data_IF_724426810169
#
_entry.id   IF_724426810169
#
_cell.length_a   1.000
_cell.length_b   1.000
_cell.length_c   1.000
_cell.angle_alpha   90.00
_cell.angle_beta   90.00
_cell.angle_gamma   90.00
#
_symmetry.space_group_name_H-M   'P 1'
#
loop_
_entity.id
_entity.type
_entity.pdbx_description
1 polymer ?
#
# COMPACT_ATOMS: atom_id res chain seq x y z
N UNK A 1 28.50 7.88 0.61
CA UNK A 1 27.46 8.10 0.66
C UNK A 1 26.30 7.65 1.37
N UNK A 2 26.09 7.93 2.34
CA UNK A 2 24.55 7.09 2.88
C UNK A 2 23.43 6.32 1.74
N UNK A 3 22.85 5.47 2.41
CA UNK A 3 21.47 5.17 1.67
C UNK A 3 20.29 5.93 2.00
N UNK A 4 19.90 5.93 0.72
CA UNK A 4 18.45 6.62 1.04
C UNK A 4 17.41 5.71 1.16
N UNK A 5 16.39 5.71 1.94
CA UNK A 5 15.96 5.19 2.65
C UNK A 5 14.13 5.82 2.12
N UNK A 6 14.19 6.61 1.59
CA UNK A 6 13.02 7.33 0.70
C UNK A 6 12.44 6.39 0.18
N UNK A 7 11.17 6.20 0.16
CA UNK A 7 9.50 5.20 -0.78
C UNK A 7 8.57 5.81 -1.16
N UNK A 8 8.03 5.24 -1.98
CA UNK A 8 7.18 5.41 -2.54
C UNK A 8 6.11 3.93 -2.52
N UNK A 9 4.83 4.17 -2.49
CA UNK A 9 3.73 3.26 -2.85
C UNK A 9 3.45 2.70 -4.22
N UNK A 10 4.30 1.45 -4.29
CA UNK A 10 4.29 0.90 -6.02
C UNK A 10 2.66 -0.03 -5.67
N UNK A 11 2.35 0.29 -6.83
CA UNK A 11 0.94 -0.45 -7.38
C UNK A 11 1.53 -1.80 -8.10
N UNK A 12 0.45 -2.57 -7.30
CA UNK A 12 0.33 -4.09 -8.01
C UNK A 12 0.15 -4.12 -9.14
N UNK A 13 -1.80 -3.93 -9.02
CA UNK A 13 -2.25 -3.56 -10.52
C UNK A 13 -2.22 -2.01 -11.04
N UNK A 14 -1.20 -1.56 -11.58
CA UNK A 14 -1.59 0.01 -12.03
C UNK A 14 -2.67 -0.06 -12.88
N UNK A 15 -2.54 1.39 -12.58
CA UNK A 15 -3.42 2.27 -13.07
C UNK A 15 -4.16 1.98 -14.45
N UNK A 16 -2.87 2.06 -15.55
CA UNK A 16 -3.33 1.50 -16.84
C UNK A 16 -4.49 0.59 -16.95
N UNK A 17 -4.69 -0.46 -15.98
CA UNK A 17 -5.51 -1.55 -15.94
C UNK A 17 -7.09 -1.31 -16.23
N UNK A 18 -7.34 -0.14 -15.21
CA UNK A 18 -8.76 0.80 -15.40
C UNK A 18 -9.03 1.43 -16.31
N UNK A 19 -8.03 1.91 -17.22
CA UNK A 19 -8.72 2.00 -18.31
C UNK A 19 -8.78 1.54 -19.54
N UNK A 20 -9.12 0.24 -19.44
CA UNK A 20 -9.38 -0.89 -20.19
C UNK A 20 -11.50 -1.21 -19.95
N UNK A 21 -11.91 -0.92 -20.19
CA UNK A 21 -13.46 -1.01 -19.59
C UNK A 21 -13.46 -2.14 -19.11
N UNK A 22 -13.56 -3.46 -19.46
CA UNK A 22 -13.79 -4.81 -19.38
C UNK A 22 -12.84 -5.12 -18.37
N UNK A 23 -11.87 -4.63 -18.77
CA UNK A 23 -10.71 -4.96 -16.68
C UNK A 23 -11.28 -4.06 -15.82
N UNK A 24 -11.82 -2.85 -15.95
CA UNK A 24 -12.28 -2.00 -14.81
C UNK A 24 -13.33 -2.99 -13.88
N UNK A 25 -14.42 -3.21 -14.82
CA UNK A 25 -16.07 -4.09 -14.71
C UNK A 25 -15.53 -4.71 -13.95
N UNK A 26 -14.51 -5.87 -14.46
CA UNK A 26 -14.11 -7.25 -13.74
C UNK A 26 -13.75 -6.96 -12.33
N UNK A 27 -12.74 -5.66 -12.12
CA UNK A 27 -12.05 -5.46 -10.98
C UNK A 27 -12.94 -4.72 -9.85
N UNK A 28 -13.78 -3.69 -10.47
CA UNK A 28 -14.73 -3.31 -9.38
C UNK A 28 -15.59 -4.28 -9.12
N UNK A 29 -16.18 -5.15 -9.81
CA UNK A 29 -17.28 -6.72 -9.61
C UNK A 29 -16.55 -7.20 -8.43
N UNK A 30 -14.73 -7.42 -8.07
CA UNK A 30 -14.72 -8.10 -6.90
C UNK A 30 -13.95 -7.11 -5.72
N UNK A 31 -14.76 -5.95 -5.87
CA UNK A 31 -14.52 -4.73 -4.83
C UNK A 31 -12.68 -4.52 -4.99
N UNK A 32 -12.08 -4.95 -6.21
CA UNK A 32 -10.82 -4.17 -5.61
C UNK A 32 -10.64 -2.92 -6.84
N UNK A 33 -10.50 -1.77 -5.66
CA UNK A 33 -10.36 -0.34 -6.17
C UNK A 33 -8.57 -0.02 -6.57
N UNK A 34 -8.35 0.86 -7.85
CA UNK A 34 -7.07 1.30 -7.77
C UNK A 34 -6.33 1.82 -6.50
N UNK A 35 -7.14 2.84 -5.83
CA UNK A 35 -6.62 3.63 -4.74
C UNK A 35 -6.68 2.61 -3.57
N UNK A 36 -7.04 1.40 -3.43
CA UNK A 36 -7.24 0.67 -2.26
C UNK A 36 -5.82 -0.10 -1.46
N UNK A 37 -5.79 -0.17 0.08
CA UNK A 37 -4.48 -0.23 0.40
C UNK A 37 -4.01 -1.23 0.02
N UNK A 38 -4.63 -2.60 -0.30
CA UNK A 38 -4.24 -3.53 -0.60
C UNK A 38 -3.83 -3.89 -1.99
N UNK A 39 -4.28 -3.09 -2.73
CA UNK A 39 -3.56 -2.87 -4.44
C UNK A 39 -1.60 -2.07 -4.08
N UNK A 40 -1.22 -1.58 -2.98
CA UNK A 40 0.01 -0.97 -3.08
C UNK A 40 0.95 -1.94 -1.92
N UNK A 41 2.23 -1.29 -2.66
CA UNK A 41 3.34 -2.14 -1.50
C UNK A 41 4.34 -0.71 -1.17
N UNK A 42 5.15 -0.70 -0.40
CA UNK A 42 6.62 0.02 0.05
C UNK A 42 7.40 -0.31 -1.02
N UNK A 43 8.01 0.17 -1.45
CA UNK A 43 9.25 0.36 -2.43
C UNK A 43 10.11 1.40 -2.35
N UNK A 44 11.43 1.40 -1.97
CA UNK A 44 12.31 1.90 -1.97
C UNK A 44 12.47 2.77 -3.24
N UNK A 45 12.97 4.20 -2.78
CA UNK A 45 13.14 5.06 -4.48
C UNK A 45 14.80 4.45 -5.07
N UNK A 46 15.77 4.93 -4.26
CA UNK A 46 16.73 4.65 -4.61
C UNK A 46 17.35 2.76 -4.81
N UNK A 47 17.67 2.69 -5.99
CA UNK A 47 18.00 1.41 -6.83
C UNK A 47 19.17 1.29 -5.40
N UNK A 48 19.96 1.60 -4.71
CA UNK A 48 21.12 1.22 -4.31
C UNK A 48 20.51 0.85 -2.68
N UNK A 49 19.59 0.88 -2.17
CA UNK A 49 19.03 0.45 -1.18
C UNK A 49 18.34 -0.66 -1.07
N UNK A 50 17.42 -0.88 -2.11
CA UNK A 50 17.36 -1.96 -2.76
C UNK A 50 18.61 -3.40 -2.75
N UNK A 51 19.38 -2.57 -3.17
CA UNK A 51 20.80 -3.63 -3.89
C UNK A 51 21.31 -4.09 -2.22
N UNK A 52 21.93 -2.88 -1.26
CA UNK A 52 22.00 -2.99 0.08
C UNK A 52 21.38 -4.00 0.66
N UNK A 53 20.12 -3.96 0.56
CA UNK A 53 19.11 -5.23 1.06
C UNK A 53 19.44 -6.37 0.60
N UNK A 54 19.75 -6.42 -0.28
CA UNK A 54 19.93 -8.30 -1.43
C UNK A 54 21.38 -8.77 -1.01
N UNK A 55 21.72 -7.86 -0.62
CA UNK A 55 23.17 -8.47 0.20
C UNK A 55 23.29 -8.88 1.46
N UNK A 56 22.16 -8.69 1.90
CA UNK A 56 21.58 -8.98 3.32
C UNK A 56 21.14 -10.21 3.53
N UNK A 57 21.28 -10.58 4.90
CA UNK A 57 20.48 -12.16 4.84
C UNK A 57 19.35 -12.64 4.66
N UNK A 58 18.95 -13.56 4.17
CA UNK A 58 18.02 -14.32 3.74
C UNK A 58 16.62 -14.03 4.56
N UNK A 59 16.46 -14.04 5.84
CA UNK A 59 15.88 -13.97 6.97
C UNK A 59 15.50 -12.68 6.90
N UNK A 60 16.41 -11.77 7.11
CA UNK A 60 16.30 -10.17 6.75
C UNK A 60 15.59 -9.28 5.64
N UNK A 61 15.98 -10.14 4.76
CA UNK A 61 15.02 -9.85 3.67
C UNK A 61 13.78 -10.82 3.59
N UNK A 62 13.26 -11.54 3.92
CA UNK A 62 12.30 -12.37 4.24
C UNK A 62 11.12 -11.37 5.73
N UNK A 63 11.81 -10.53 6.23
CA UNK A 63 11.13 -9.89 7.19
C UNK A 63 10.60 -8.67 6.87
N UNK A 64 11.69 -7.77 6.18
CA UNK A 64 11.03 -7.14 5.61
C UNK A 64 9.81 -7.06 4.38
N UNK A 65 10.28 -8.00 3.28
CA UNK A 65 9.10 -8.64 2.20
C UNK A 65 7.57 -8.93 3.41
N UNK A 66 7.80 -9.49 4.84
CA UNK A 66 6.33 -9.96 5.41
C UNK A 66 5.90 -8.44 5.87
N UNK A 67 6.69 -7.44 6.30
CA UNK A 67 5.97 -6.28 6.25
C UNK A 67 5.90 -5.17 5.30
N UNK A 68 5.64 -5.91 4.17
CA UNK A 68 4.75 -5.31 3.03
C UNK A 68 5.93 -4.07 2.67
N UNK A 69 7.01 -4.48 2.45
CA UNK A 69 8.15 -3.32 2.02
C UNK A 69 9.14 -4.30 0.84
N UNK A 70 8.20 -4.10 -0.46
CA UNK A 70 9.34 -4.33 -2.01
C UNK A 70 10.68 -4.82 -1.48
N UNK A 71 11.36 -5.72 -1.91
CA UNK A 71 12.84 -5.93 -2.33
C UNK A 71 13.40 -5.39 -3.72
N UNK A 72 12.53 -4.76 -4.18
CA UNK A 72 12.93 -4.07 -5.43
C UNK A 72 12.65 -2.49 -5.17
N UNK A 73 12.99 -1.87 -5.98
CA UNK A 73 12.85 -0.13 -5.92
C UNK A 73 11.51 -0.08 -6.72
N UNK A 74 11.43 1.31 -6.51
CA UNK A 74 9.95 1.54 -6.67
C UNK A 74 9.93 1.97 -8.28
N UNK A 75 9.33 1.72 -9.13
CA UNK A 75 9.39 1.64 -10.64
C UNK A 75 8.73 2.75 -11.01
N UNK A 76 7.50 3.09 -10.19
CA UNK A 76 6.53 4.17 -10.80
C UNK A 76 5.32 3.41 -11.10
N UNK A 77 4.33 4.38 -11.32
CA UNK A 77 2.98 4.37 -11.85
C UNK A 77 2.62 4.07 -12.96
N UNK A 78 3.76 4.23 -14.60
CA UNK A 78 3.48 4.91 -15.63
C UNK A 78 4.32 3.47 -16.17
N UNK A 79 5.00 2.36 -15.67
CA UNK A 79 5.60 1.41 -16.24
C UNK A 79 4.44 0.45 -17.20
N UNK A 80 4.25 0.62 -18.64
CA UNK A 80 3.94 -0.05 -19.42
C UNK A 80 4.06 -1.41 -19.55
N UNK A 81 5.13 -2.06 -18.93
CA UNK A 81 5.64 -3.56 -18.90
C UNK A 81 4.40 -4.28 -18.06
N UNK A 82 4.14 -3.82 -16.47
CA UNK A 82 3.03 -4.63 -15.48
C UNK A 82 1.79 -4.78 -16.42
N UNK A 83 1.39 -3.40 -16.88
CA UNK A 83 -0.05 -3.38 -17.55
C UNK A 83 -0.11 -4.23 -18.69
N UNK A 84 1.23 -4.57 -19.79
CA UNK A 84 1.21 -5.33 -20.63
C UNK A 84 0.92 -6.88 -20.55
N UNK A 85 1.26 -7.24 -19.07
CA UNK A 85 1.36 -8.52 -18.79
C UNK A 85 -0.12 -8.66 -18.23
N UNK A 86 -0.69 -7.73 -17.41
CA UNK A 86 -2.05 -7.85 -16.72
C UNK A 86 -3.19 -7.85 -17.40
N UNK A 87 -3.55 -6.78 -18.26
CA UNK A 87 -4.41 -6.85 -19.24
C UNK A 87 -4.91 -7.96 -19.91
N UNK A 88 -3.94 -8.58 -20.99
CA UNK A 88 -4.60 -9.97 -21.42
C UNK A 88 -5.12 -11.05 -20.29
N UNK A 89 -4.62 -11.18 -19.26
CA UNK A 89 -5.01 -12.10 -18.29
C UNK A 89 -6.72 -11.67 -17.63
N UNK A 90 -6.53 -10.32 -17.54
CA UNK A 90 -7.31 -9.58 -16.92
C UNK A 90 -8.65 -10.07 -18.38
N UNK A 91 -8.39 -9.91 -19.56
CA UNK A 91 -9.27 -9.94 -20.15
C UNK A 91 -9.77 -11.57 -20.61
N UNK A 92 -8.90 -12.27 -20.47
CA UNK A 92 -8.99 -13.86 -20.47
C UNK A 92 -9.92 -14.10 -19.46
N UNK A 93 -9.54 -13.94 -17.98
CA UNK A 93 -10.75 -13.99 -16.87
C UNK A 93 -12.26 -13.19 -17.45
N UNK A 94 -12.45 -12.12 -17.63
CA UNK A 94 -13.08 -11.38 -18.29
C UNK A 94 -13.96 -12.51 -19.30
N UNK A 95 -14.01 -12.47 -20.24
CA UNK A 95 -14.08 -13.70 -21.53
C UNK A 95 -14.81 -15.26 -20.77
N UNK A 96 -13.73 -15.92 -19.88
CA UNK A 96 -14.34 -16.92 -19.46
C UNK A 96 -15.68 -16.47 -18.52
N UNK A 97 -16.09 -15.40 -17.84
CA UNK A 97 -17.24 -15.08 -17.03
C UNK A 97 -17.94 -14.89 -17.94
N UNK A 98 -17.62 -14.05 -19.03
CA UNK A 98 -19.12 -13.79 -20.42
C UNK A 98 -19.65 -14.76 -20.72
N UNK A 99 -18.68 -16.50 -21.01
CA UNK A 99 -19.02 -17.52 -21.99
C UNK A 99 -19.94 -18.50 -20.54
N UNK A 100 -19.93 -17.68 -19.38
CA UNK A 100 -20.28 -19.00 -18.46
C UNK A 100 -19.30 -19.99 -17.95
N UNK A 101 -18.40 -20.48 -18.56
CA UNK A 101 -16.93 -20.94 -18.02
C UNK A 101 -16.90 -20.88 -16.58
N UNK A 102 -16.44 -19.54 -16.03
CA UNK A 102 -16.64 -19.12 -14.63
C UNK A 102 -17.80 -18.62 -13.93
N UNK A 103 -18.25 -19.61 -13.04
CA UNK A 103 -19.05 -19.01 -12.07
C UNK A 103 -18.30 -17.97 -10.91
N UNK A 104 -19.02 -17.04 -10.20
CA UNK A 104 -18.86 -16.11 -9.54
C UNK A 104 -17.77 -16.33 -8.31
N UNK A 105 -17.83 -17.74 -7.97
CA UNK A 105 -16.73 -18.02 -7.36
C UNK A 105 -15.10 -18.10 -8.02
N UNK A 106 -15.30 -18.58 -9.16
CA UNK A 106 -14.46 -19.00 -9.89
C UNK A 106 -13.92 -17.62 -10.75
N UNK A 107 -14.55 -16.67 -10.93
CA UNK A 107 -13.80 -15.12 -11.07
C UNK A 107 -12.68 -14.70 -9.88
N UNK A 108 -13.78 -14.50 -8.64
CA UNK A 108 -12.88 -14.37 -7.53
C UNK A 108 -11.38 -14.52 -7.50
N UNK A 109 -11.84 -16.36 -7.23
CA UNK A 109 -9.84 -16.69 -7.24
C UNK A 109 -9.29 -16.27 -8.27
N UNK A 110 -9.69 -16.65 -9.50
CA UNK A 110 -8.70 -15.95 -10.65
C UNK A 110 -8.20 -14.91 -10.85
N UNK A 111 -9.37 -13.81 -10.26
CA UNK A 111 -8.56 -12.04 -10.01
C UNK A 111 -7.77 -12.05 -8.74
N UNK A 112 -7.68 -12.91 -7.83
CA UNK A 112 -7.03 -12.40 -6.16
C UNK A 112 -6.50 -13.54 -6.36
N UNK A 113 -5.92 -14.46 -7.24
CA UNK A 113 -4.76 -15.28 -8.04
C UNK A 113 -3.48 -14.78 -8.77
N UNK A 114 -4.31 -13.81 -9.32
CA UNK A 114 -3.61 -12.76 -10.13
C UNK A 114 -3.36 -11.62 -9.53
N UNK A 115 -4.08 -11.61 -8.60
CA UNK A 115 -3.37 -10.05 -7.38
C UNK A 115 -2.54 -10.71 -6.45
N UNK A 116 -2.20 -11.75 -6.17
CA UNK A 116 -1.35 -12.24 -5.13
C UNK A 116 -0.06 -12.51 -5.63
N UNK A 117 -0.44 -12.93 -7.18
CA UNK A 117 0.78 -13.50 -7.80
C UNK A 117 1.89 -11.99 -8.20
N UNK A 118 1.19 -10.90 -8.82
CA UNK A 118 1.21 -9.83 -9.16
C UNK A 118 1.93 -9.19 -7.71
N UNK A 119 1.41 -9.08 -6.71
CA UNK A 119 2.18 -8.56 -5.23
C UNK A 119 3.53 -8.96 -4.90
N UNK A 120 3.58 -10.71 -5.17
CA UNK A 120 4.68 -11.08 -5.02
C UNK A 120 6.01 -10.83 -6.30
N UNK A 121 5.83 -10.63 -7.41
CA UNK A 121 6.20 -9.97 -8.42
C UNK A 121 7.07 -8.88 -8.16
N UNK A 122 5.77 -7.56 -7.57
CA UNK A 122 6.16 -6.58 -7.15
C UNK A 122 6.82 -6.29 -5.88
N UNK A 123 7.01 -7.45 -5.39
CA UNK A 123 7.63 -7.81 -4.02
C UNK A 123 8.60 -8.08 -4.33
N UNK A 124 9.89 -8.35 -5.15
CA UNK A 124 10.59 -9.62 -5.41
C UNK A 124 10.99 -10.64 -4.83
N UNK A 125 9.73 -10.93 -4.46
CA UNK A 125 9.59 -12.55 -3.45
C UNK A 125 9.97 -13.61 -4.89
N UNK A 126 9.91 -13.60 -6.02
CA UNK A 126 9.89 -14.70 -7.37
C UNK A 126 11.15 -14.30 -8.04
N UNK A 127 11.98 -15.67 -7.64
CA UNK A 127 13.61 -15.53 -8.03
C UNK A 127 13.55 -16.02 -9.32
N UNK A 128 14.16 -15.73 -10.03
CA UNK A 128 14.99 -16.89 -11.21
C UNK A 128 15.84 -17.78 -10.95
N UNK A 129 16.24 -18.42 -11.86
CA UNK A 129 16.82 -19.95 -11.42
C UNK A 129 18.47 -19.32 -11.38
N UNK A 130 18.77 -18.06 -11.40
CA UNK A 130 20.01 -17.76 -10.26
C UNK A 130 19.91 -16.92 -8.83
N UNK A 131 18.59 -17.10 -7.98
CA UNK A 131 18.70 -16.59 -7.29
C UNK A 131 18.35 -15.21 -7.32
N UNK A 132 18.00 -14.08 -8.11
CA UNK A 132 18.19 -13.30 -8.13
C UNK A 132 16.61 -12.73 -8.48
N UNK A 133 15.83 -11.50 -7.98
CA UNK A 133 14.40 -11.29 -8.44
C UNK A 133 14.16 -11.12 -9.64
N UNK A 134 12.90 -11.71 -10.26
CA UNK A 134 12.20 -11.67 -11.19
C UNK A 134 11.67 -10.35 -11.28
N UNK A 135 12.25 -9.26 -12.49
CA UNK A 135 11.78 -7.88 -12.04
C UNK A 135 11.34 -7.40 -13.74
N UNK A 136 11.34 -6.05 -14.01
CA UNK A 136 11.85 -5.44 -15.15
C UNK A 136 13.01 -5.40 -15.68
N UNK A 137 13.19 -5.02 -17.21
CA UNK A 137 14.42 -5.05 -17.35
C UNK A 137 15.23 -3.58 -17.25
N UNK A 138 14.08 -2.44 -16.75
CA UNK A 138 14.08 -0.89 -15.82
C UNK A 138 14.90 -1.45 -15.14
N UNK A 139 14.36 -2.09 -13.99
CA UNK A 139 14.82 -2.52 -12.57
C UNK A 139 15.70 -3.37 -12.08
N UNK A 140 16.01 -4.42 -13.09
CA UNK A 140 17.40 -5.05 -13.46
C UNK A 140 18.55 -4.35 -13.81
N UNK A 141 18.45 -3.16 -14.55
CA UNK A 141 19.10 -2.22 -15.11
C UNK A 141 19.52 -0.94 -13.72
N UNK A 142 19.04 -1.01 -12.94
CA UNK A 142 18.78 0.27 -12.50
C UNK A 142 19.77 -0.33 -11.24
N UNK A 143 19.29 -1.62 -10.77
CA UNK A 143 19.79 -2.78 -9.75
C UNK A 143 21.19 -2.92 -10.19
N UNK A 144 21.53 -3.36 -11.05
CA UNK A 144 22.89 -3.73 -11.85
C UNK A 144 24.38 -2.60 -11.93
N UNK A 145 23.47 -1.05 -11.87
CA UNK A 145 24.21 -0.29 -12.12
C UNK A 145 25.00 0.59 -10.64
N UNK A 146 23.68 0.15 -9.92
CA UNK A 146 23.60 0.67 -8.57
C UNK A 146 24.78 -0.07 -7.78
N UNK A 147 25.47 0.88 -6.80
CA UNK A 147 26.76 0.58 -6.04
C UNK A 147 26.54 1.24 -4.47
N UNK A 148 25.83 0.31 -3.35
CA UNK A 148 25.83 0.96 -2.08
C UNK A 148 27.22 0.71 -1.58
N UNK A 149 27.63 1.95 -0.82
CA UNK A 149 28.46 2.22 -0.21
C UNK A 149 28.51 1.67 1.47
N UNK A 150 27.26 1.74 1.85
CA UNK A 150 27.09 1.49 3.38
C UNK A 150 26.03 0.01 3.33
N UNK A 151 26.42 -0.91 4.04
CA UNK A 151 25.43 -1.83 4.38
C UNK A 151 23.55 -1.25 4.98
N UNK A 152 22.91 -2.17 4.53
CA UNK A 152 21.13 -1.80 5.02
C UNK A 152 20.92 -1.68 6.34
N UNK A 153 20.42 -1.07 6.52
CA UNK A 153 19.98 -0.64 8.17
C UNK A 153 18.14 -0.91 8.00
N UNK A 154 17.85 -1.69 9.28
CA UNK A 154 16.13 -2.33 8.88
C UNK A 154 16.07 -1.20 10.24
N UNK A 155 16.39 0.09 10.90
CA UNK A 155 16.10 0.49 11.91
C UNK A 155 15.88 1.78 11.21
N UNK A 156 16.89 2.18 10.30
CA UNK A 156 16.56 3.56 9.08
C UNK A 156 15.21 3.25 8.57
N UNK A 157 15.02 2.13 7.70
CA UNK A 157 13.88 1.45 6.60
C UNK A 157 12.94 1.85 7.81
N UNK A 158 12.70 1.70 8.87
CA UNK A 158 11.62 1.21 9.52
C UNK A 158 11.21 2.94 10.35
N UNK A 159 12.78 3.67 10.46
CA UNK A 159 12.37 5.08 10.88
C UNK A 159 11.47 5.44 9.79
N UNK A 160 11.71 5.47 8.66
CA UNK A 160 11.41 6.21 7.86
C UNK A 160 10.09 6.05 6.88
N UNK A 161 9.38 4.65 7.50
CA UNK A 161 8.01 4.65 7.47
C UNK A 161 6.87 5.36 8.48
N UNK A 162 7.89 5.08 9.57
CA UNK A 162 7.03 5.39 11.06
C UNK A 162 6.88 7.37 11.00
N UNK A 163 7.92 7.77 10.14
CA UNK A 163 8.30 9.09 10.16
C UNK A 163 7.02 9.51 8.33
N UNK A 164 6.51 8.94 8.23
CA UNK A 164 5.70 9.32 6.95
C UNK A 164 4.02 9.56 7.35
N UNK A 165 4.22 10.92 6.94
CA UNK A 165 2.94 11.93 6.84
C UNK A 165 1.38 10.81 6.82
N UNK A 166 1.63 9.98 5.56
CA UNK A 166 0.86 8.95 5.15
C UNK A 166 0.18 7.93 6.03
N UNK A 167 1.22 7.36 7.07
CA UNK A 167 0.75 6.81 8.16
C UNK A 167 0.47 7.38 9.56
N UNK A 168 0.35 8.67 9.72
CA UNK A 168 -0.03 9.20 10.76
C UNK A 168 -1.81 9.43 10.20
N UNK A 169 -2.72 8.71 11.33
CA UNK A 169 -4.17 9.00 11.18
C UNK A 169 -3.77 11.01 11.14
N UNK A 170 -4.97 11.66 10.55
CA UNK A 170 -4.82 12.83 10.05
C UNK A 170 -5.10 13.26 11.60
N UNK A 171 -4.10 14.28 12.08
CA UNK A 171 -4.51 14.88 13.13
C UNK A 171 -5.50 15.38 13.42
N UNK A 172 -7.29 15.07 14.16
CA UNK A 172 -7.85 15.83 14.34
C UNK A 172 -7.31 17.60 15.00
N UNK A 173 -7.27 18.40 14.10
CA UNK A 173 -7.17 20.11 13.96
C UNK A 173 -8.35 19.85 15.32
N UNK A 174 -7.89 19.50 16.23
CA UNK A 174 -8.56 20.56 17.66
C UNK A 174 -8.05 21.76 17.56
N UNK A 175 -8.71 22.74 16.56
CA UNK A 175 -9.37 23.78 16.43
C UNK A 175 -8.99 23.81 18.32
N UNK A 176 -7.95 24.62 18.90
CA UNK A 176 -8.14 25.22 20.00
C UNK A 176 -8.79 26.36 20.04
N UNK A 177 -10.38 25.64 20.55
CA UNK A 177 -11.32 26.79 20.58
C UNK A 177 -11.04 27.14 22.14
N UNK A 178 -10.41 28.81 21.46
CA UNK A 178 -10.11 29.65 22.76
C UNK A 178 -11.19 29.80 23.67
N UNK A 179 -11.08 29.44 24.98
CA UNK A 179 -11.35 29.71 26.01
C UNK A 179 -12.27 31.13 26.29
N UNK A 180 -13.60 31.38 26.16
CA UNK A 180 -13.89 32.66 26.21
C UNK A 180 -13.57 33.65 27.96
N UNK A 181 -13.12 34.40 27.91
CA UNK A 181 -12.54 35.11 28.92
C UNK A 181 -13.80 35.30 30.00
N UNK A 182 -13.01 34.94 31.01
CA UNK A 182 -14.16 35.26 32.07
C UNK A 182 -14.62 36.37 32.33
N UNK A 183 -16.23 36.38 32.68
CA UNK A 183 -17.26 37.23 33.04
C UNK A 183 -16.95 38.00 34.53
N UNK A 184 -16.76 38.83 34.79
CA UNK A 184 -16.70 39.53 36.00
C UNK A 184 -18.22 39.46 36.70
N UNK A 185 -18.07 39.13 37.90
CA UNK A 185 -19.39 38.90 38.80
C UNK A 185 -20.14 39.99 38.53
N UNK A 186 -21.78 40.16 38.21
CA UNK A 186 -22.47 40.06 39.37
C UNK A 186 -24.00 41.05 39.00
N UNK A 187 -24.95 39.97 39.81
CA UNK A 187 -26.84 40.30 39.25
C UNK A 187 -27.55 39.04 40.07
N UNK A 188 -28.51 39.07 40.81
CA UNK A 188 -29.19 37.69 41.15
C UNK A 188 -30.61 37.53 40.59
N UNK A 189 -30.76 36.22 40.20
CA UNK A 189 -32.29 35.51 40.30
C UNK A 189 -32.82 34.57 39.18
N UNK A 190 -33.57 33.62 40.02
CA UNK A 190 -34.48 32.68 39.23
C UNK A 190 -33.84 31.44 38.64
N UNK A 191 -34.29 30.34 39.08
CA UNK A 191 -34.25 28.84 39.22
C UNK A 191 -32.89 28.25 39.59
N UNK A 192 -32.02 28.36 41.04
CA UNK A 192 -32.09 27.34 42.07
C UNK A 192 -33.75 26.36 42.39
N UNK A 193 -33.51 25.19 41.68
CA UNK A 193 -34.57 24.42 42.23
C UNK A 193 -34.84 23.21 41.24
N UNK A 194 -33.87 21.68 41.13
CA UNK A 194 -34.86 20.80 41.37
C UNK A 194 -32.88 19.55 41.15
N UNK A 195 -33.17 19.20 42.32
CA UNK A 195 -32.17 17.90 42.13
C UNK A 195 -32.68 17.02 42.13
N UNK A 196 -32.42 15.81 41.03
CA UNK A 196 -32.49 14.35 41.51
C UNK A 196 -33.89 13.93 41.53
N UNK A 197 -34.13 13.11 40.73
CA UNK A 197 -35.00 12.32 40.39
C UNK A 197 -34.88 11.49 39.29
N UNK A 198 -34.31 9.65 40.34
CA UNK A 198 -34.08 8.73 39.48
C UNK A 198 -34.78 8.30 38.34
N UNK A 199 -33.09 7.34 37.62
CA UNK A 199 -33.23 6.14 37.16
C UNK A 199 -34.43 5.42 36.66
N UNK A 200 -34.80 5.05 35.63
CA UNK A 200 -35.36 3.93 35.20
C UNK A 200 -35.01 4.22 33.70
N UNK A 201 -34.92 2.71 33.13
CA UNK A 201 -35.15 2.11 31.67
C UNK A 201 -36.70 1.78 31.32
N UNK A 202 -36.86 1.19 30.16
CA UNK A 202 -37.93 0.51 29.63
C UNK A 202 -39.69 0.42 29.76
N UNK A 203 -40.50 1.00 28.72
CA UNK A 203 -40.18 0.22 27.70
C UNK A 203 -40.36 1.26 25.87
#
# INVERSE_FOLDING_TARGET
>A
MDLNYDFEMQSIFPKAVWLVPECKELLDGQGIAHNMKGNYVAAFIDPATAVALWRESSELRSTIIKADWSALPYEGEADAGKAHFLIPKLMEIHAKAASGAYGAEAVRYAVYDLLLFTRKLTMGEILDANGKPTCSDLTRQRMSNARPASKFDANKAVMAMASDPRNHPARETTTVQASPAKPTEAGPGLFGRAARIFGRKTN
#
